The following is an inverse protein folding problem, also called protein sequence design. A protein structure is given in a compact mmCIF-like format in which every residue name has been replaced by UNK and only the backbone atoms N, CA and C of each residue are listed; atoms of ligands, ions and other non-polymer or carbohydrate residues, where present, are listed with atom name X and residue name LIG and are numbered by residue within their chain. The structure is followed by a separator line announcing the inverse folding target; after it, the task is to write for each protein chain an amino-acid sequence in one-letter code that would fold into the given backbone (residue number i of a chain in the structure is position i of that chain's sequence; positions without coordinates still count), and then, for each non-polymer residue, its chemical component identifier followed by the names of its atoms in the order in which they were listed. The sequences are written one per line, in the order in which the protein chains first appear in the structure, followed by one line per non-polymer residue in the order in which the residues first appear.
data_IF_812664633078
#
_entry.id   IF_812664633078
#
_cell.length_a   1.000
_cell.length_b   1.000
_cell.length_c   1.000
_cell.angle_alpha   90.00
_cell.angle_beta   90.00
_cell.angle_gamma   90.00
#
_symmetry.space_group_name_H-M   'P 1'
#
loop_
_entity.id
_entity.type
_entity.pdbx_description
1 polymer ?
#
# COMPACT_ATOMS: atom_id res chain seq x y z
N UNK A 1 -2.90 -12.39 -11.86
CA UNK A 1 -2.30 -12.82 -10.32
C UNK A 1 -1.18 -11.60 -9.95
N UNK A 2 -1.76 -11.30 -8.83
CA UNK A 2 -1.30 -9.98 -8.14
C UNK A 2 0.65 -10.61 -7.31
N UNK A 3 1.94 -10.15 -7.94
CA UNK A 3 3.24 -10.26 -7.93
C UNK A 3 3.07 -9.72 -5.68
N UNK A 4 3.63 -10.46 -5.46
CA UNK A 4 4.15 -10.59 -3.95
C UNK A 4 5.61 -9.78 -3.79
N UNK A 5 5.58 -8.74 -2.34
CA UNK A 5 6.89 -8.27 -2.51
C UNK A 5 6.94 -8.98 -0.68
N UNK A 6 7.98 -9.10 -0.51
CA UNK A 6 8.60 -9.76 0.83
C UNK A 6 8.75 -8.68 1.78
N UNK A 7 8.67 -8.73 3.28
CA UNK A 7 8.70 -7.27 4.35
C UNK A 7 10.16 -6.78 4.24
N UNK A 8 11.23 -7.91 3.69
CA UNK A 8 12.93 -7.40 3.69
C UNK A 8 12.67 -5.91 2.15
N UNK A 9 12.28 -7.08 1.55
CA UNK A 9 12.02 -6.26 0.52
C UNK A 9 11.55 -5.02 0.21
N UNK A 10 10.21 -4.93 0.68
CA UNK A 10 9.59 -3.48 1.16
C UNK A 10 10.25 -2.70 1.90
N UNK A 11 10.80 -3.05 2.94
CA UNK A 11 11.47 -2.31 3.91
C UNK A 11 12.71 -1.49 2.91
N UNK A 12 13.31 -2.48 1.96
CA UNK A 12 14.81 -1.53 1.20
C UNK A 12 13.78 -0.80 0.47
N UNK A 13 12.71 -1.24 -0.29
CA UNK A 13 12.15 -0.19 -1.60
C UNK A 13 11.99 1.49 -0.82
N UNK A 14 11.54 1.38 0.60
CA UNK A 14 10.69 2.67 1.39
C UNK A 14 12.08 3.01 1.50
N UNK A 15 13.09 2.66 2.10
CA UNK A 15 14.43 3.17 2.15
C UNK A 15 14.59 4.19 1.03
N UNK A 16 15.10 3.22 0.01
CA UNK A 16 15.27 3.91 -1.10
C UNK A 16 14.48 5.46 -1.89
N UNK A 17 13.13 5.26 -1.22
CA UNK A 17 11.94 5.85 -2.08
C UNK A 17 12.01 5.45 -3.48
N UNK A 18 12.33 3.94 -3.76
CA UNK A 18 11.50 3.55 -4.80
C UNK A 18 10.06 2.90 -5.15
N UNK A 19 9.35 2.95 -4.20
CA UNK A 19 7.86 2.59 -4.44
C UNK A 19 6.80 3.73 -3.19
N UNK A 20 5.91 3.42 -4.39
CA UNK A 20 4.67 4.32 -3.34
C UNK A 20 3.89 2.87 -2.54
N UNK A 21 3.59 3.57 -1.69
CA UNK A 21 2.79 2.01 -0.60
C UNK A 21 1.68 2.38 -0.55
N UNK A 22 0.90 2.05 -0.73
CA UNK A 22 -0.83 2.26 -1.12
C UNK A 22 -1.02 1.22 0.46
N UNK A 23 -2.11 2.11 1.30
CA UNK A 23 -2.64 1.37 2.67
C UNK A 23 -4.04 1.29 2.44
N UNK A 24 -4.58 -0.02 1.55
CA UNK A 24 -6.19 -0.19 1.61
C UNK A 24 -6.87 -0.45 2.84
N UNK A 25 -6.44 -0.53 3.70
CA UNK A 25 -7.15 0.03 4.81
C UNK A 25 -8.07 1.35 4.86
N UNK A 26 -7.53 2.40 4.47
CA UNK A 26 -8.08 3.93 4.85
C UNK A 26 -8.89 3.96 6.11
N UNK A 27 -9.15 5.52 6.22
CA UNK A 27 -9.73 5.70 7.17
C UNK A 27 -9.32 5.61 8.74
N UNK A 28 -9.92 5.88 9.55
CA UNK A 28 -9.44 5.62 10.96
C UNK A 28 -8.30 4.67 11.54
N UNK A 29 -8.17 3.50 10.09
CA UNK A 29 -6.56 2.66 10.27
C UNK A 29 -5.55 3.51 9.94
N UNK A 30 -5.63 3.64 9.19
CA UNK A 30 -4.43 4.57 8.08
C UNK A 30 -3.93 5.84 9.21
N UNK A 31 -4.86 6.86 9.81
CA UNK A 31 -4.77 7.95 10.63
C UNK A 31 -4.11 7.24 11.65
N UNK A 32 -4.08 6.42 12.46
CA UNK A 32 -4.38 5.26 14.07
C UNK A 32 -2.48 4.88 13.05
N UNK A 33 -2.07 4.47 12.17
CA UNK A 33 -1.22 3.78 11.93
C UNK A 33 -0.71 3.35 10.46
N UNK A 34 0.29 3.73 9.76
CA UNK A 34 0.34 2.96 8.80
C UNK A 34 1.92 3.18 8.09
N UNK A 35 2.25 2.24 7.30
CA UNK A 35 3.93 1.98 6.99
C UNK A 35 4.25 3.92 6.34
N UNK A 36 5.44 3.61 6.39
CA UNK A 36 6.21 5.36 6.14
C UNK A 36 5.73 5.59 4.72
N UNK A 37 5.34 6.73 4.43
CA UNK A 37 5.33 7.35 2.95
C UNK A 37 3.95 6.67 3.22
N UNK A 38 3.06 5.91 3.16
CA UNK A 38 1.55 5.20 2.60
C UNK A 38 0.67 6.75 2.46
N UNK A 39 0.27 5.36 1.23
CA UNK A 39 -0.92 6.82 1.08
C UNK A 39 -2.42 6.10 0.84
N UNK A 40 -3.08 6.64 1.62
CA UNK A 40 -4.81 5.81 1.63
C UNK A 40 -5.40 5.79 0.64
N UNK A 41 -5.69 4.56 0.42
CA UNK A 41 -6.87 4.50 -1.21
C UNK A 41 -7.11 3.16 -0.88
N UNK A 42 -8.74 3.21 -0.58
CA UNK A 42 -9.47 1.90 -0.51
C UNK A 42 -9.87 1.46 -1.93
N UNK A 43 -10.49 0.59 -1.80
CA UNK A 43 -10.91 -0.11 -3.53
C UNK A 43 -11.87 0.76 -4.47
N UNK A 44 -13.57 1.29 -3.42
CA UNK A 44 -13.98 2.45 -3.77
C UNK A 44 -13.75 3.51 -4.33
N UNK A 45 -12.64 4.07 -3.96
CA UNK A 45 -11.87 5.28 -4.43
C UNK A 45 -10.94 5.06 -5.41
N UNK A 46 -10.29 4.36 -5.78
CA UNK A 46 -9.48 3.57 -7.17
C UNK A 46 -9.33 4.43 -8.22
N UNK A 47 -10.81 4.43 -8.83
CA UNK A 47 -11.08 4.76 -10.17
C UNK A 47 -11.19 6.17 -9.81
N UNK A 48 -11.70 6.84 -8.80
CA UNK A 48 -11.51 8.62 -8.78
C UNK A 48 -10.17 9.07 -8.20
N UNK A 49 -9.14 8.50 -7.48
CA UNK A 49 -8.43 8.50 -6.82
C UNK A 49 -7.02 8.40 -7.30
N UNK A 50 -7.27 6.96 -8.00
CA UNK A 50 -5.43 6.74 -8.38
C UNK A 50 -4.19 7.68 -9.32
N UNK A 51 -5.05 8.02 -10.42
CA UNK A 51 -4.66 9.05 -11.18
C UNK A 51 -4.22 10.08 -10.68
N UNK A 52 -4.63 10.64 -9.87
CA UNK A 52 -4.07 11.61 -8.65
C UNK A 52 -2.84 11.47 -7.72
N UNK A 53 -3.05 10.55 -6.69
CA UNK A 53 -2.14 9.72 -6.40
C UNK A 53 -0.80 9.12 -6.75
N UNK A 54 -1.17 8.50 -7.65
CA UNK A 54 -0.37 7.42 -8.58
C UNK A 54 -0.14 7.82 -9.92
N UNK A 55 0.36 9.10 -10.70
CA UNK A 55 0.28 9.71 -11.72
C UNK A 55 0.79 8.47 -12.88
N UNK A 56 2.07 8.36 -12.49
CA UNK A 56 2.73 7.13 -13.27
C UNK A 56 2.50 6.11 -12.82
N UNK A 57 1.68 5.26 -14.49
CA UNK A 57 1.22 4.07 -14.28
C UNK A 57 2.60 3.23 -14.74
N UNK A 58 3.81 3.16 -14.60
CA UNK A 58 4.90 2.40 -14.69
C UNK A 58 5.28 2.42 -13.63
N UNK A 59 5.62 3.36 -12.72
CA UNK A 59 6.42 2.87 -11.14
C UNK A 59 6.01 2.16 -10.47
N UNK A 60 6.87 1.64 -9.80
CA UNK A 60 6.34 0.37 -8.55
C UNK A 60 5.35 1.20 -7.21
N UNK A 61 4.06 0.25 -7.31
CA UNK A 61 3.18 0.20 -6.51
C UNK A 61 3.22 -0.94 -5.51
N UNK A 62 3.22 -1.08 -3.46
CA UNK A 62 3.01 -1.81 -3.06
C UNK A 62 1.73 -1.28 -2.19
N UNK A 63 0.73 -2.52 -2.10
CA UNK A 63 -0.48 -2.50 -1.38
C UNK A 63 -0.28 -3.38 -0.51
N UNK A 64 -1.03 -2.63 1.12
CA UNK A 64 -0.97 -3.78 2.48
C UNK A 64 -2.42 -3.75 2.48
N UNK A 65 -2.53 -4.20 3.78
CA UNK A 65 -3.71 -4.44 4.65
C UNK A 65 -3.47 -4.93 6.08
N UNK A 66 -4.18 -5.19 6.73
CA UNK A 66 -3.90 -5.15 8.06
C UNK A 66 -3.12 -6.47 8.49
N UNK A 67 -3.60 -7.92 8.04
CA UNK A 67 -3.08 -9.30 8.19
C UNK A 67 -3.39 -9.90 6.60
N UNK A 68 -3.08 -11.39 6.31
CA UNK A 68 -3.40 -12.29 5.77
C UNK A 68 -4.59 -12.70 5.12
N UNK A 69 -5.55 -12.21 6.06
CA UNK A 69 -7.13 -12.23 6.09
C UNK A 69 -7.91 -11.16 5.99
N UNK A 70 -7.29 -10.65 5.31
CA UNK A 70 -7.95 -8.83 4.90
C UNK A 70 -7.59 -9.27 3.55
N UNK A 71 -8.83 -8.75 2.69
CA UNK A 71 -8.65 -9.00 1.09
C UNK A 71 -8.71 -7.88 0.35
N UNK A 72 -8.40 -6.83 1.61
CA UNK A 72 -8.76 -5.86 0.57
C UNK A 72 -7.23 -4.83 -0.18
N UNK A 73 -6.30 -5.67 0.21
CA UNK A 73 -4.90 -5.17 -0.45
C UNK A 73 -4.90 -5.97 -1.76
N UNK A 74 -5.84 -7.23 -2.22
CA UNK A 74 -5.67 -7.96 -3.51
C UNK A 74 -6.89 -7.07 -3.88
N UNK A 75 -7.88 -6.58 -3.42
CA UNK A 75 -8.84 -6.07 -4.91
C UNK A 75 -8.14 -4.84 -4.58
N UNK A 76 -7.93 -3.91 -4.07
CA UNK A 76 -6.75 -2.54 -4.76
C UNK A 76 -5.99 -2.76 -5.42
N UNK A 77 -4.93 -3.57 -5.49
CA UNK A 77 -4.05 -4.62 -6.12
C UNK A 77 -4.88 -4.88 -7.57
N UNK A 78 -5.89 -5.55 -7.25
CA UNK A 78 -6.71 -6.12 -8.56
C UNK A 78 -7.11 -4.78 -9.55
N UNK A 79 -7.64 -3.85 -8.40
CA UNK A 79 -8.29 -2.46 -9.70
C UNK A 79 -7.30 -1.90 -10.18
N UNK A 80 -5.92 -1.71 -9.35
CA UNK A 80 -5.08 -0.78 -10.27
C UNK A 80 -4.19 -1.89 -11.05
N UNK A 81 -4.10 -2.44 -11.37
CA UNK A 81 -3.62 -3.20 -12.43
C UNK A 81 -4.61 -3.20 -13.57
N UNK A 82 -6.11 -3.99 -13.25
CA UNK A 82 -6.98 -3.10 -14.40
C UNK A 82 -7.19 -1.88 -14.94
N UNK A 83 -6.58 -0.88 -13.89
CA UNK A 83 -6.59 0.67 -14.25
C UNK A 83 -5.34 0.75 -15.32
N UNK A 84 -4.09 -0.27 -15.73
CA UNK A 84 -2.82 -0.14 -16.39
C UNK A 84 -2.24 -0.02 -15.41
N UNK A 85 -1.67 0.07 -14.39
CA UNK A 85 -1.24 0.19 -13.70
C UNK A 85 -0.06 -1.36 -13.46
N UNK A 86 1.68 -1.36 -14.14
CA UNK A 86 1.88 -2.29 -14.75
C UNK A 86 3.10 -3.36 -13.36
N UNK A 87 2.86 -2.01 -12.53
CA UNK A 87 4.13 -2.70 -10.97
C UNK A 87 3.18 -2.34 -10.14
N UNK A 88 2.25 -3.03 -9.84
CA UNK A 88 1.57 -3.36 -8.49
C UNK A 88 2.06 -4.69 -7.62
N UNK A 89 2.60 -4.67 -6.62
CA UNK A 89 2.92 -6.26 -5.90
C UNK A 89 2.16 -5.93 -4.55
N UNK A 90 2.08 -7.05 -3.87
CA UNK A 90 1.13 -6.98 -2.76
C UNK A 90 2.00 -7.41 -1.01
N UNK A 91 1.92 -6.80 -0.32
CA UNK A 91 2.54 -7.56 1.22
C UNK A 91 1.26 -7.86 1.92
N UNK A 92 1.28 -8.93 1.54
CA UNK A 92 -0.03 -9.78 2.17
C UNK A 92 0.02 -10.14 3.49
N UNK A 93 1.35 -9.73 4.50
CA UNK A 93 1.60 -9.85 5.67
C UNK A 93 1.05 -8.99 6.49
N UNK A 94 0.84 -7.83 5.94
CA UNK A 94 -0.05 -6.45 6.32
C UNK A 94 1.25 -5.35 7.69
N UNK A 95 0.11 -4.96 7.60
CA UNK A 95 0.84 -3.96 8.86
C UNK A 95 1.21 -4.50 10.25
N UNK A 96 0.35 -5.80 10.66
CA UNK A 96 0.57 -6.21 11.28
C UNK A 96 1.49 -7.27 11.39
N UNK A 97 2.18 -7.92 10.23
CA UNK A 97 3.73 -8.22 10.65
C UNK A 97 4.72 -7.27 10.77
N UNK A 98 4.45 -6.08 10.14
CA UNK A 98 5.48 -5.30 10.06
C UNK A 98 5.78 -4.76 11.18
N UNK A 99 4.49 -4.60 12.00
CA UNK A 99 4.86 -3.79 13.79
C UNK A 99 5.49 -4.93 14.64
N UNK A 100 4.78 -6.10 14.03
CA UNK A 100 5.65 -7.20 15.02
C UNK A 100 7.08 -7.28 14.72
N UNK A 101 7.18 -6.73 13.43
CA UNK A 101 8.91 -6.71 13.34
C UNK A 101 9.73 -5.88 13.91
N UNK A 102 8.70 -5.01 14.51
CA UNK A 102 9.70 -3.83 15.29
C UNK A 102 10.13 -2.88 14.55
N UNK A 103 9.55 -2.96 13.05
CA UNK A 103 10.01 -1.69 11.81
C UNK A 103 8.76 -0.32 11.82
N UNK A 104 9.59 1.11 11.74
CA UNK A 104 8.95 2.02 11.81
C UNK A 104 7.75 1.85 11.04
N UNK A 105 6.68 2.93 11.77
CA UNK A 105 5.25 3.70 10.95
C UNK A 105 4.87 4.52 11.57
N UNK A 106 4.00 5.38 10.54
CA UNK A 106 3.80 6.87 10.66
C UNK A 106 2.21 6.98 11.03
N UNK A 107 1.97 8.05 11.62
CA UNK A 107 0.52 8.47 12.20
C UNK A 107 0.20 9.32 11.26
N UNK A 108 -1.63 9.75 11.51
CA UNK A 108 -1.91 10.93 11.04
C UNK A 108 -2.37 11.08 9.64
N UNK A 109 -2.35 12.32 9.01
CA UNK A 109 -3.22 12.15 7.89
C UNK A 109 -2.35 12.59 7.03
N UNK A 110 -2.34 11.97 5.49
CA UNK A 110 -1.26 12.65 4.63
C UNK A 110 -1.05 13.65 3.59
N UNK A 111 -2.04 14.89 4.59
CA UNK A 111 -2.22 16.01 4.06
C UNK A 111 -1.73 16.93 4.91
N UNK A 112 -1.34 16.24 6.02
CA UNK A 112 -0.30 17.37 6.93
C UNK A 112 1.30 18.00 6.49
#
# INVERSE_FOLDING_TARGET
MTELITRQDLKTAIETGDVTVVDALGGMYYERQHLPGAVPLVAEEVTDRAPDLLPDKAAPVVTYCSNEACPNSGNVASLLTQAGYTSVRKYKEGIEDWVQAGLPTESGSPTS
#
